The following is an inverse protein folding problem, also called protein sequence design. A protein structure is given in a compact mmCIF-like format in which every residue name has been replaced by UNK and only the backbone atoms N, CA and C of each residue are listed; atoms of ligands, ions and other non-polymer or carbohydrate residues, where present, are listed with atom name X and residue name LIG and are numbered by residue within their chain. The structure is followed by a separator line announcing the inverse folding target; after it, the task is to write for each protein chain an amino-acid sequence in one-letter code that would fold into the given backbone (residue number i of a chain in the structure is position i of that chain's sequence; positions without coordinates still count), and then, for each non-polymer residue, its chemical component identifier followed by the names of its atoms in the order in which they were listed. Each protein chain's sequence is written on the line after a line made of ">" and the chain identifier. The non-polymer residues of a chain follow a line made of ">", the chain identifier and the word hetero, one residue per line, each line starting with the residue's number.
data_IF_703385556389
#
_entry.id   IF_703385556389
#
_cell.length_a   1.000
_cell.length_b   1.000
_cell.length_c   1.000
_cell.angle_alpha   90.00
_cell.angle_beta   90.00
_cell.angle_gamma   90.00
#
_symmetry.space_group_name_H-M   'P 1'
#
loop_
_entity.id
_entity.type
_entity.pdbx_description
1 polymer ?
#
# COMPACT_ATOMS: atom_id res chain seq x y z
N UNK A 1 16.80 15.16 -22.25
CA UNK A 1 16.42 16.81 -22.15
C UNK A 1 18.09 16.84 -21.02
N UNK A 2 19.79 17.62 -21.03
CA UNK A 2 20.15 17.30 -20.32
C UNK A 2 19.92 18.75 -19.78
N UNK A 3 19.87 18.73 -18.73
CA UNK A 3 20.08 19.95 -17.76
C UNK A 3 21.79 20.18 -17.76
N UNK A 4 21.76 22.24 -17.67
CA UNK A 4 23.06 22.19 -17.05
C UNK A 4 22.97 23.08 -15.82
N UNK A 5 24.10 23.16 -15.08
CA UNK A 5 23.26 24.20 -13.89
C UNK A 5 23.85 25.58 -14.53
N UNK A 6 24.19 26.55 -12.59
CA UNK A 6 24.18 28.23 -13.02
C UNK A 6 25.56 28.59 -13.75
N UNK A 7 26.18 27.12 -13.24
CA UNK A 7 27.77 27.25 -14.15
C UNK A 7 27.95 26.70 -15.35
N UNK A 8 26.83 26.37 -15.92
CA UNK A 8 27.27 25.14 -17.45
C UNK A 8 27.53 24.54 -17.51
N UNK A 9 28.00 23.53 -16.38
CA UNK A 9 28.33 22.07 -15.85
C UNK A 9 27.25 21.36 -16.24
N UNK A 10 27.38 19.98 -16.36
CA UNK A 10 26.19 19.19 -17.04
C UNK A 10 25.79 18.60 -15.82
N UNK A 11 24.73 18.67 -15.79
CA UNK A 11 23.94 17.96 -14.13
C UNK A 11 23.98 16.27 -14.11
N UNK A 12 24.62 15.79 -13.17
CA UNK A 12 24.68 14.23 -13.40
C UNK A 12 24.18 13.74 -11.99
N UNK A 13 22.99 14.72 -11.63
CA UNK A 13 22.08 14.42 -10.93
C UNK A 13 20.99 13.15 -11.38
N UNK A 14 20.55 12.40 -11.23
CA UNK A 14 19.23 11.48 -11.39
C UNK A 14 17.84 12.85 -11.80
N UNK A 15 17.38 12.43 -12.47
CA UNK A 15 16.15 13.45 -12.65
C UNK A 15 15.05 13.10 -11.76
N UNK A 16 14.45 14.07 -10.56
CA UNK A 16 13.29 13.65 -9.78
C UNK A 16 12.00 12.54 -10.38
N UNK A 17 11.88 11.86 -10.05
CA UNK A 17 10.66 11.41 -10.53
C UNK A 17 9.44 12.02 -10.56
N UNK A 18 8.55 12.17 -11.16
CA UNK A 18 7.23 13.09 -10.87
C UNK A 18 6.52 12.22 -9.28
N UNK A 19 6.23 12.80 -8.73
CA UNK A 19 5.29 12.29 -7.25
C UNK A 19 4.59 11.98 -7.89
N UNK A 20 3.87 11.11 -7.56
CA UNK A 20 2.77 9.98 -7.92
C UNK A 20 1.84 10.20 -6.58
N UNK A 21 0.62 9.99 -6.19
CA UNK A 21 0.11 9.81 -4.67
C UNK A 21 -1.00 9.02 -5.10
N UNK A 22 -1.11 8.02 -3.85
CA UNK A 22 -2.20 7.07 -3.84
C UNK A 22 -3.12 7.56 -4.35
N UNK A 23 -3.72 6.37 -5.67
CA UNK A 23 -5.53 6.61 -5.80
C UNK A 23 -6.53 6.26 -4.48
N UNK A 24 -7.14 6.56 -4.22
CA UNK A 24 -8.55 5.82 -3.82
C UNK A 24 -9.02 4.58 -4.13
N UNK A 25 -9.55 3.69 -3.45
CA UNK A 25 -9.15 2.49 -3.92
C UNK A 25 -10.87 1.96 -4.71
N UNK A 26 -10.62 1.52 -6.01
CA UNK A 26 -11.87 1.10 -6.50
C UNK A 26 -12.60 0.19 -5.66
N UNK A 27 -14.29 0.30 -6.48
CA UNK A 27 -15.15 -0.58 -6.10
C UNK A 27 -15.01 -2.17 -5.75
N UNK A 28 -14.00 -2.72 -6.71
CA UNK A 28 -13.45 -3.80 -6.33
C UNK A 28 -12.37 -4.23 -5.44
N UNK A 29 -11.62 -3.42 -5.06
CA UNK A 29 -10.52 -3.07 -4.48
C UNK A 29 -11.67 -2.84 -2.95
N UNK A 30 -12.00 -2.27 -3.11
CA UNK A 30 -12.78 -1.79 -1.70
C UNK A 30 -14.38 -3.08 -1.10
N UNK A 31 -14.27 -4.01 -2.31
CA UNK A 31 -15.46 -4.91 -1.86
C UNK A 31 -14.27 -5.96 -1.64
N UNK A 32 -13.00 -6.35 -1.87
CA UNK A 32 -11.97 -7.35 -1.71
C UNK A 32 -11.53 -6.97 -0.12
N UNK A 33 -11.31 -6.05 0.50
CA UNK A 33 -11.12 -5.34 1.58
C UNK A 33 -11.95 -5.70 2.47
N UNK A 34 -13.52 -5.78 2.39
CA UNK A 34 -13.98 -5.74 3.00
C UNK A 34 -14.37 -7.60 3.04
N UNK A 35 -13.85 -8.42 2.34
CA UNK A 35 -14.23 -10.26 2.35
C UNK A 35 -12.58 -10.32 3.17
N UNK A 36 -11.73 -9.53 2.82
CA UNK A 36 -10.44 -10.04 3.73
C UNK A 36 -10.78 -9.52 5.04
N UNK A 37 -11.33 -7.86 5.29
CA UNK A 37 -11.69 -7.99 7.13
C UNK A 37 -12.67 -9.26 7.87
N UNK A 38 -13.39 -9.80 6.79
CA UNK A 38 -14.68 -10.77 7.40
C UNK A 38 -14.07 -11.81 7.45
N UNK A 39 -13.04 -12.51 6.90
CA UNK A 39 -12.38 -13.95 6.57
C UNK A 39 -11.56 -13.53 8.00
N UNK A 40 -10.57 -12.57 8.31
CA UNK A 40 -9.56 -12.51 8.83
C UNK A 40 -10.52 -12.26 10.47
N UNK A 41 -11.78 -12.06 10.56
CA UNK A 41 -12.73 -11.58 11.98
C UNK A 41 -13.14 -13.02 12.36
N UNK A 42 -13.63 -14.09 11.21
CA UNK A 42 -13.87 -14.91 11.25
C UNK A 42 -13.08 -16.25 11.68
N UNK A 43 -11.77 -15.52 11.47
CA UNK A 43 -10.41 -16.88 11.78
C UNK A 43 -9.97 -16.48 13.32
N UNK A 44 -9.80 -15.08 13.45
CA UNK A 44 -9.53 -14.92 15.04
C UNK A 44 -10.63 -14.98 15.90
N UNK A 45 -11.76 -15.03 15.54
CA UNK A 45 -13.04 -15.38 16.56
C UNK A 45 -13.09 -16.85 16.64
N UNK A 46 -13.35 -18.09 15.62
CA UNK A 46 -12.68 -19.29 15.73
C UNK A 46 -11.63 -19.43 16.57
N UNK A 47 -10.51 -19.09 16.37
CA UNK A 47 -9.14 -19.56 17.46
C UNK A 47 -9.44 -19.04 18.91
N UNK A 48 -9.89 -18.29 19.17
CA UNK A 48 -10.35 -17.27 20.52
C UNK A 48 -11.75 -18.40 21.14
N UNK A 49 -12.36 -19.01 20.33
CA UNK A 49 -13.36 -19.67 20.46
C UNK A 49 -12.76 -21.35 21.20
N UNK A 50 -11.80 -21.66 20.45
CA UNK A 50 -10.98 -22.87 20.42
C UNK A 50 -10.69 -22.92 21.63
N UNK A 51 -9.74 -22.14 21.81
CA UNK A 51 -8.97 -21.54 22.96
C UNK A 51 -9.46 -21.29 24.58
N UNK A 52 -11.11 -21.19 24.48
CA UNK A 52 -11.43 -21.03 25.63
C UNK A 52 -12.64 -22.57 25.83
N UNK A 53 -12.55 -23.10 24.51
CA UNK A 53 -12.92 -24.81 24.85
C UNK A 53 -11.98 -25.58 25.68
N UNK A 54 -10.77 -25.53 25.31
CA UNK A 54 -9.65 -26.29 25.55
C UNK A 54 -8.68 -26.12 26.94
N UNK A 55 -8.90 -24.59 27.44
CA UNK A 55 -8.70 -24.23 28.64
C UNK A 55 -9.15 -24.50 29.97
#
# INVERSE_FOLDING_TARGET
>A
MYTRDERGILNNYASEPQMYFADYPSVEQQRNYLLQGGIATLLVSALMLTALAVS
#
